data_IF_535777277582
#
_entry.id   IF_535777277582
#
_cell.length_a   1.000
_cell.length_b   1.000
_cell.length_c   1.000
_cell.angle_alpha   90.00
_cell.angle_beta   90.00
_cell.angle_gamma   90.00
#
_symmetry.space_group_name_H-M   'P 1'
#
loop_
_entity.id
_entity.type
_entity.pdbx_description
1 polymer ?
#
# COMPACT_ATOMS: atom_id res chain seq x y z
N UNK A 1 -21.91 13.08 5.43
CA UNK A 1 -21.94 12.21 6.98
C UNK A 1 -21.90 13.74 7.74
N UNK A 2 -22.67 13.50 8.64
CA UNK A 2 -22.74 14.25 9.74
C UNK A 2 -21.46 14.11 10.76
N UNK A 3 -21.61 14.84 12.19
CA UNK A 3 -20.69 15.04 12.84
C UNK A 3 -20.68 13.71 13.85
N UNK A 4 -22.16 13.31 14.30
CA UNK A 4 -22.63 12.56 14.76
C UNK A 4 -21.48 10.56 14.49
N UNK A 5 -22.07 10.93 13.51
CA UNK A 5 -21.22 9.48 12.52
C UNK A 5 -19.97 9.43 12.55
N UNK A 6 -19.21 10.58 12.19
CA UNK A 6 -17.42 10.88 12.41
C UNK A 6 -16.95 10.72 13.25
N UNK A 7 -17.68 10.92 14.36
CA UNK A 7 -17.30 10.43 16.15
C UNK A 7 -17.35 8.92 15.70
N UNK A 8 -18.50 8.65 15.59
CA UNK A 8 -18.98 7.13 15.62
C UNK A 8 -17.78 6.22 15.25
N UNK A 9 -17.58 6.53 13.61
CA UNK A 9 -16.61 6.12 12.76
C UNK A 9 -15.15 6.04 13.86
N UNK A 10 -14.51 7.22 13.85
CA UNK A 10 -13.53 7.51 14.61
C UNK A 10 -13.39 6.66 15.61
N UNK A 11 -13.90 6.72 16.40
CA UNK A 11 -14.16 5.89 17.70
C UNK A 11 -13.98 4.33 17.50
N UNK A 12 -15.09 3.93 16.60
CA UNK A 12 -14.93 2.21 15.87
C UNK A 12 -13.45 1.83 15.48
N UNK A 13 -13.29 3.16 14.49
CA UNK A 13 -11.81 2.60 13.87
C UNK A 13 -9.97 2.58 14.89
N UNK A 14 -10.83 3.26 16.05
CA UNK A 14 -9.58 3.15 17.08
C UNK A 14 -9.79 2.06 18.05
N UNK A 15 -10.69 1.63 17.48
CA UNK A 15 -10.67 0.11 18.26
C UNK A 15 -11.74 0.45 19.98
N UNK A 16 -12.14 1.88 20.13
CA UNK A 16 -12.08 2.15 21.57
C UNK A 16 -13.74 2.30 21.68
N UNK A 17 -13.52 1.48 23.02
CA UNK A 17 -15.68 1.67 23.31
C UNK A 17 -15.87 2.96 24.10
N UNK A 18 -17.19 3.69 23.75
CA UNK A 18 -17.71 4.72 24.41
C UNK A 18 -16.80 5.36 25.47
N UNK A 19 -16.63 4.45 26.43
CA UNK A 19 -16.64 4.42 27.92
C UNK A 19 -14.52 4.57 27.61
N UNK A 20 -13.85 3.75 27.01
CA UNK A 20 -12.20 4.00 26.70
C UNK A 20 -12.44 5.47 26.09
N UNK A 21 -13.18 6.08 25.23
CA UNK A 21 -12.77 7.31 24.47
C UNK A 21 -13.50 8.28 25.60
N UNK A 22 -13.79 8.17 26.50
CA UNK A 22 -14.50 9.44 27.24
C UNK A 22 -13.30 9.56 28.40
N UNK A 23 -12.72 8.52 28.88
CA UNK A 23 -11.82 8.09 29.47
C UNK A 23 -10.21 8.51 29.13
N UNK A 24 -10.10 8.96 28.37
CA UNK A 24 -9.17 9.03 26.75
C UNK A 24 -9.06 10.66 26.83
N UNK A 25 -10.24 11.21 26.46
CA UNK A 25 -10.68 12.64 26.19
C UNK A 25 -10.59 13.27 27.78
N UNK A 26 -10.65 12.28 28.97
CA UNK A 26 -11.18 13.36 30.10
C UNK A 26 -12.51 13.79 30.15
N UNK A 27 -13.58 13.19 29.58
CA UNK A 27 -15.07 13.52 29.99
C UNK A 27 -15.71 12.24 30.44
N UNK A 28 -17.25 12.84 30.42
CA UNK A 28 -18.16 11.75 31.00
C UNK A 28 -18.54 10.71 29.69
N UNK A 29 -18.68 9.41 30.26
CA UNK A 29 -19.14 8.28 29.02
C UNK A 29 -20.19 9.15 28.17
N UNK A 30 -21.19 9.91 28.93
CA UNK A 30 -22.69 10.40 28.39
C UNK A 30 -22.35 11.24 27.52
N UNK A 31 -21.18 12.25 27.27
CA UNK A 31 -21.43 12.85 26.30
C UNK A 31 -20.60 12.54 25.51
N UNK A 32 -19.82 11.63 25.34
CA UNK A 32 -19.39 10.39 23.79
C UNK A 32 -20.73 10.39 23.29
N UNK A 33 -21.90 9.61 24.12
CA UNK A 33 -22.83 9.08 23.11
C UNK A 33 -23.78 9.94 23.16
N UNK A 34 -23.95 11.28 24.00
CA UNK A 34 -24.77 12.34 23.66
C UNK A 34 -23.96 12.71 21.39
N UNK A 35 -22.84 12.88 21.55
CA UNK A 35 -22.41 13.48 20.62
C UNK A 35 -22.42 12.31 19.57
N UNK A 36 -22.12 10.83 19.86
CA UNK A 36 -22.48 10.06 18.65
C UNK A 36 -24.18 9.80 18.29
N UNK A 37 -24.84 9.75 19.41
CA UNK A 37 -26.39 9.93 18.91
C UNK A 37 -27.31 10.89 18.30
N UNK A 38 -26.06 12.30 17.81
CA UNK A 38 -26.50 13.33 17.86
C UNK A 38 -27.35 14.54 18.49
N UNK A 39 -27.59 14.23 19.96
CA UNK A 39 -28.22 15.20 20.11
C UNK A 39 -27.10 16.36 20.66
N UNK A 40 -26.47 16.36 20.90
CA UNK A 40 -25.22 17.33 20.72
C UNK A 40 -24.18 17.56 19.21
N UNK A 41 -24.82 19.12 18.98
CA UNK A 41 -24.39 19.10 17.83
C UNK A 41 -22.99 19.69 17.54
N UNK A 42 -22.09 19.81 18.61
CA UNK A 42 -21.04 20.75 18.78
C UNK A 42 -20.51 20.16 19.93
N UNK A 43 -18.69 20.10 19.85
CA UNK A 43 -18.42 19.78 21.36
C UNK A 43 -16.77 20.87 21.07
N UNK A 44 -16.67 21.14 22.17
CA UNK A 44 -14.74 22.30 22.49
C UNK A 44 -14.04 21.03 22.62
N UNK A 45 -14.35 19.69 22.07
CA UNK A 45 -13.56 18.25 22.97
C UNK A 45 -13.16 17.21 21.83
N UNK A 46 -13.73 18.68 20.59
CA UNK A 46 -13.02 18.00 19.19
C UNK A 46 -11.75 17.60 18.75
N UNK A 47 -10.57 18.29 18.68
CA UNK A 47 -9.65 18.50 18.77
C UNK A 47 -8.65 17.19 19.64
N UNK A 48 -9.57 17.00 21.04
CA UNK A 48 -8.99 15.76 21.98
C UNK A 48 -9.67 14.67 21.89
N UNK A 49 -10.40 14.96 21.30
CA UNK A 49 -11.47 13.35 20.49
C UNK A 49 -10.69 12.90 19.37
N UNK A 50 -10.25 13.88 18.25
CA UNK A 50 -9.85 13.86 16.96
C UNK A 50 -7.86 12.80 17.06
N UNK A 51 -7.60 13.56 18.77
CA UNK A 51 -6.00 12.73 18.75
C UNK A 51 -6.03 11.34 19.56
N UNK A 52 -7.61 11.58 20.20
CA UNK A 52 -7.41 10.01 20.87
C UNK A 52 -8.07 8.85 20.18
N UNK A 53 -8.42 9.41 19.11
CA UNK A 53 -8.89 8.11 17.98
C UNK A 53 -7.83 8.42 16.68
N UNK A 54 -7.25 9.19 16.73
CA UNK A 54 -5.80 8.90 15.62
C UNK A 54 -6.19 9.67 14.19
N UNK A 55 -7.43 10.46 14.37
CA UNK A 55 -7.63 11.51 12.98
C UNK A 55 -7.87 12.49 13.07
N UNK A 56 -7.56 13.06 12.06
CA UNK A 56 -6.94 14.66 11.29
C UNK A 56 -8.39 15.44 12.25
N UNK A 57 -8.28 16.54 12.73
CA UNK A 57 -9.37 17.26 13.87
C UNK A 57 -9.90 18.48 12.72
N UNK A 58 -9.59 18.40 11.45
CA UNK A 58 -10.16 19.35 10.01
C UNK A 58 -11.19 18.78 10.23
N UNK A 59 -10.82 17.42 9.58
CA UNK A 59 -11.77 16.05 8.85
C UNK A 59 -13.43 15.61 9.82
N UNK A 60 -12.40 15.64 11.40
CA UNK A 60 -13.77 15.36 12.45
C UNK A 60 -14.83 16.68 12.56
N UNK A 61 -14.17 17.62 12.77
CA UNK A 61 -15.35 19.02 13.22
C UNK A 61 -15.98 19.58 11.42
N UNK A 62 -15.49 19.64 10.23
CA UNK A 62 -16.12 19.86 9.39
C UNK A 62 -16.41 18.95 8.43
N UNK A 63 -15.89 17.56 8.50
CA UNK A 63 -16.00 16.41 7.12
C UNK A 63 -15.08 17.01 5.66
N UNK A 64 -14.39 17.97 6.34
CA UNK A 64 -13.23 18.74 4.74
C UNK A 64 -12.07 18.22 5.25
N UNK A 65 -11.79 17.10 3.82
CA UNK A 65 -9.77 17.03 3.97
C UNK A 65 -10.32 15.74 4.34
N UNK A 66 -8.89 14.99 4.54
CA UNK A 66 -8.89 13.29 5.06
C UNK A 66 -9.11 12.90 6.54
N UNK A 67 -9.66 12.00 6.59
CA UNK A 67 -9.69 11.78 7.81
C UNK A 67 -8.55 11.20 8.58
N UNK A 68 -7.60 10.47 8.12
CA UNK A 68 -6.36 10.57 8.79
C UNK A 68 -5.23 11.53 8.07
N UNK A 69 -3.84 12.04 8.68
CA UNK A 69 -3.11 12.87 7.51
C UNK A 69 -2.15 12.06 7.17
N UNK A 70 -1.57 12.07 5.81
CA UNK A 70 -0.10 11.44 5.36
C UNK A 70 0.71 10.66 6.39
N UNK A 71 1.03 11.38 7.53
CA UNK A 71 2.06 10.97 8.52
C UNK A 71 0.94 10.02 9.44
N UNK A 72 -0.18 10.31 10.22
CA UNK A 72 -1.04 9.25 10.73
C UNK A 72 -0.71 7.72 9.68
N UNK A 73 -1.36 8.01 8.70
CA UNK A 73 -1.41 6.83 7.54
C UNK A 73 0.11 6.33 7.66
N UNK A 74 1.06 6.29 7.56
CA UNK A 74 2.11 5.82 7.53
C UNK A 74 2.36 5.56 9.20
N UNK A 75 2.82 5.74 9.89
CA UNK A 75 2.73 5.70 11.48
C UNK A 75 1.72 4.68 11.91
N UNK A 76 0.33 4.43 11.44
CA UNK A 76 -0.82 3.35 11.22
C UNK A 76 -0.41 2.37 10.61
N UNK A 77 0.12 2.50 9.43
CA UNK A 77 0.47 1.14 8.54
C UNK A 77 1.97 0.75 9.40
N UNK A 78 2.86 1.50 9.81
CA UNK A 78 3.84 0.78 10.37
C UNK A 78 3.43 0.17 11.79
N UNK A 79 2.71 0.36 12.81
CA UNK A 79 2.28 0.15 13.64
C UNK A 79 0.91 -1.26 13.33
N UNK A 80 0.69 -1.16 12.58
CA UNK A 80 -0.36 -2.80 12.04
C UNK A 80 0.70 -3.52 11.49
N UNK A 81 1.73 -3.14 10.78
CA UNK A 81 2.42 -3.88 10.29
C UNK A 81 3.50 -4.84 11.30
N UNK A 82 3.61 -4.04 12.89
CA UNK A 82 3.97 -4.87 13.88
C UNK A 82 3.21 -5.51 14.87
N UNK A 83 2.24 -5.52 15.04
CA UNK A 83 1.25 -6.46 15.40
C UNK A 83 0.57 -7.12 14.56
N UNK A 84 0.41 -7.24 13.58
CA UNK A 84 0.42 -8.20 12.88
C UNK A 84 1.69 -9.84 12.50
N UNK A 85 3.10 -8.99 12.82
CA UNK A 85 3.83 -9.58 12.90
C UNK A 85 4.49 -10.07 13.80
N UNK A 86 3.98 -9.62 15.29
CA UNK A 86 4.22 -10.07 16.25
C UNK A 86 3.06 -11.70 16.54
N UNK A 87 2.10 -11.84 16.00
CA UNK A 87 1.50 -13.21 15.72
C UNK A 87 0.72 -13.03 17.15
N UNK A 88 0.25 -11.76 17.51
CA UNK A 88 -1.03 -11.46 19.00
C UNK A 88 -2.24 -11.54 18.93
N UNK A 89 -2.66 -11.72 17.40
CA UNK A 89 -4.23 -11.85 17.20
C UNK A 89 -4.32 -13.71 16.34
N UNK A 90 -5.04 -14.51 17.07
CA UNK A 90 -5.60 -15.46 16.46
C UNK A 90 -7.51 -15.48 15.75
N UNK A 91 -7.22 -14.13 16.29
CA UNK A 91 -8.96 -14.10 15.46
C UNK A 91 -8.93 -13.36 14.58
N UNK A 92 -7.97 -12.56 13.87
CA UNK A 92 -7.80 -11.85 12.97
C UNK A 92 -7.49 -12.47 11.53
N UNK A 93 -8.35 -13.73 11.27
CA UNK A 93 -7.81 -14.79 10.41
C UNK A 93 -8.24 -14.84 8.96
N UNK A 94 -9.10 -13.51 8.36
CA UNK A 94 -9.76 -13.45 7.25
C UNK A 94 -9.05 -12.33 6.90
N UNK A 95 -8.32 -11.50 7.70
CA UNK A 95 -7.81 -9.87 6.92
C UNK A 95 -6.27 -10.08 6.89
N UNK A 96 -5.70 -10.81 7.74
CA UNK A 96 -4.78 -11.40 8.28
C UNK A 96 -3.83 -12.55 7.74
N UNK A 97 -4.65 -13.41 6.60
CA UNK A 97 -3.91 -14.74 5.78
C UNK A 97 -3.32 -14.24 4.72
N UNK A 98 -4.08 -13.23 3.87
CA UNK A 98 -3.70 -12.81 2.75
C UNK A 98 -2.30 -12.39 3.19
N UNK A 99 -2.27 -11.27 3.64
CA UNK A 99 -0.69 -10.43 3.57
C UNK A 99 -0.02 -11.53 5.04
N UNK A 100 0.26 -12.02 5.56
CA UNK A 100 1.45 -12.93 6.00
C UNK A 100 1.66 -14.24 4.78
N UNK A 101 0.53 -14.59 4.16
CA UNK A 101 0.98 -15.71 3.38
C UNK A 101 1.78 -15.07 2.06
N UNK A 102 1.32 -13.62 1.52
CA UNK A 102 2.45 -12.66 0.69
C UNK A 102 3.45 -12.76 1.14
N UNK A 103 3.39 -12.19 2.73
CA UNK A 103 4.57 -11.96 3.47
C UNK A 103 5.54 -13.26 3.64
N UNK A 104 5.07 -14.57 3.26
CA UNK A 104 6.02 -15.44 3.70
C UNK A 104 6.31 -16.53 2.19
N UNK A 105 5.35 -15.95 0.86
CA UNK A 105 5.88 -16.16 -0.43
C UNK A 105 6.99 -15.24 -0.70
N UNK A 106 7.02 -14.05 -0.21
CA UNK A 106 8.14 -12.81 0.07
C UNK A 106 9.50 -13.21 0.61
N UNK A 107 9.20 -13.66 1.63
CA UNK A 107 10.62 -14.18 2.32
C UNK A 107 10.86 -15.57 1.83
N UNK A 108 10.53 -16.46 1.04
CA UNK A 108 10.35 -17.56 0.35
C UNK A 108 11.55 -16.24 -1.19
N UNK A 109 10.90 -16.02 -2.16
CA UNK A 109 11.80 -15.51 -3.06
C UNK A 109 12.97 -14.97 -2.32
N UNK A 110 13.24 -14.41 -1.54
CA UNK A 110 14.03 -13.36 -1.37
C UNK A 110 15.21 -14.27 -0.75
N UNK A 111 14.68 -15.91 -0.53
CA UNK A 111 15.96 -16.61 0.20
C UNK A 111 16.76 -17.57 -1.40
N UNK A 112 15.97 -17.19 -2.64
CA UNK A 112 16.83 -17.58 -3.70
C UNK A 112 17.45 -16.80 -4.87
N UNK A 113 17.79 -15.42 -3.96
CA UNK A 113 18.14 -14.49 -4.99
C UNK A 113 19.91 -15.05 -5.14
N UNK A 114 20.58 -14.91 -6.06
CA UNK A 114 21.89 -15.57 -6.18
C UNK A 114 22.81 -14.29 -5.36
N UNK A 115 23.47 -15.16 -4.09
CA UNK A 115 24.20 -14.36 -2.82
C UNK A 115 25.26 -14.95 -3.47
N UNK A 116 26.18 -15.91 -4.32
CA UNK A 116 27.22 -15.93 -4.76
C UNK A 116 28.67 -14.75 -4.39
N UNK A 117 27.91 -13.40 -4.28
CA UNK A 117 28.94 -12.52 -3.89
C UNK A 117 28.38 -11.70 -2.35
N UNK A 118 29.95 -11.78 -1.84
CA UNK A 118 29.59 -11.25 -0.49
C UNK A 118 28.97 -9.76 -0.24
N UNK A 119 28.44 -9.26 -1.23
CA UNK A 119 28.30 -7.90 -1.37
C UNK A 119 26.53 -7.54 -1.31
N UNK A 120 25.81 -7.97 -1.14
CA UNK A 120 24.57 -7.26 -1.16
C UNK A 120 23.99 -6.13 -0.49
N UNK A 121 22.90 -6.06 -0.83
CA UNK A 121 21.67 -4.67 -0.35
C UNK A 121 20.53 -5.32 -0.27
N UNK A 122 19.92 -4.82 0.98
CA UNK A 122 18.45 -5.13 1.19
C UNK A 122 17.65 -4.06 0.54
N UNK A 123 17.18 -4.51 -0.79
CA UNK A 123 16.17 -4.02 -1.43
C UNK A 123 14.58 -4.33 -0.62
N UNK A 124 14.02 -2.90 -0.73
CA UNK A 124 12.32 -2.99 -0.22
C UNK A 124 11.84 -3.72 -0.95
N UNK A 125 10.66 -4.32 -0.68
CA UNK A 125 9.53 -4.73 -1.49
C UNK A 125 8.32 -4.12 -1.14
N UNK A 126 7.81 -3.79 -2.18
CA UNK A 126 5.90 -3.19 -2.41
C UNK A 126 5.30 -3.85 -1.95
N UNK A 127 4.26 -3.43 -0.97
CA UNK A 127 3.09 -4.51 -0.72
C UNK A 127 1.87 -4.14 -0.75
N UNK A 128 0.62 -4.38 -0.55
CA UNK A 128 -0.75 -3.92 -0.75
C UNK A 128 -0.70 -4.09 0.39
N UNK A 129 -1.71 -3.47 0.90
CA UNK A 129 -2.46 -3.11 2.46
C UNK A 129 -3.89 -2.49 2.18
N UNK A 130 -4.46 -3.24 3.04
CA UNK A 130 -6.00 -2.47 3.32
C UNK A 130 -5.78 -1.14 3.37
N UNK A 131 -7.15 -0.14 2.29
CA UNK A 131 -6.55 1.08 3.39
C UNK A 131 -7.47 1.59 4.18
N UNK A 132 -6.95 1.75 5.58
CA UNK A 132 -7.52 2.33 6.91
C UNK A 132 -8.70 3.28 6.65
N UNK A 133 -9.02 3.95 5.30
CA UNK A 133 -10.11 4.73 5.23
C UNK A 133 -11.11 4.25 4.50
N UNK A 134 -10.93 2.88 4.10
CA UNK A 134 -11.99 2.36 3.53
C UNK A 134 -11.61 0.74 2.65
N UNK A 135 -11.78 -0.35 3.59
CA UNK A 135 -11.21 -1.65 3.92
C UNK A 135 -11.70 -2.60 3.13
N UNK A 136 -12.52 -1.96 1.75
CA UNK A 136 -12.62 -2.69 0.45
C UNK A 136 -11.74 -1.94 -0.60
N UNK A 137 -10.67 -1.68 -0.16
CA UNK A 137 -9.78 -1.28 -1.12
C UNK A 137 -8.52 -1.11 -0.88
N UNK A 138 -7.34 -1.19 -1.20
CA UNK A 138 -6.28 -1.75 -1.39
C UNK A 138 -5.35 -0.13 -1.49
N UNK A 139 -4.05 0.07 -0.75
CA UNK A 139 -3.19 0.81 -0.82
C UNK A 139 -1.80 0.23 -1.37
N UNK A 140 -0.37 1.08 -2.05
CA UNK A 140 0.45 0.12 -2.30
C UNK A 140 1.64 0.93 -1.26
N UNK A 141 2.43 0.36 -0.59
CA UNK A 141 2.92 0.96 0.26
C UNK A 141 4.72 0.18 0.12
N UNK A 142 5.63 1.05 0.57
CA UNK A 142 7.42 0.10 0.58
C UNK A 142 7.24 -0.66 2.37
N UNK A 143 7.80 -1.32 1.91
CA UNK A 143 8.03 -2.73 3.06
C UNK A 143 9.10 -1.95 4.04
N UNK A 144 9.22 -1.39 5.33
CA UNK A 144 10.08 -1.42 6.28
C UNK A 144 10.72 -3.05 6.69
N UNK A 145 10.08 -3.98 6.93
CA UNK A 145 10.20 -5.18 6.72
C UNK A 145 10.74 -6.22 6.27
N UNK A 146 10.52 -6.35 5.05
CA UNK A 146 10.63 -7.29 4.31
C UNK A 146 11.50 -6.99 2.95
N UNK A 147 12.50 -7.33 2.46
CA UNK A 147 13.67 -7.20 1.71
C UNK A 147 14.03 -8.16 0.73
N UNK A 148 14.55 -7.84 -0.22
CA UNK A 148 15.35 -8.72 -1.38
C UNK A 148 17.00 -8.12 -0.93
N UNK A 149 17.65 -9.40 -0.53
CA UNK A 149 19.05 -9.31 -0.60
C UNK A 149 19.24 -9.28 -1.98
N UNK A 150 19.61 -8.56 -3.00
CA UNK A 150 20.33 -8.23 -4.30
C UNK A 150 21.63 -7.95 -4.43
N UNK A 151 22.40 -8.59 -4.87
CA UNK A 151 23.79 -8.45 -5.58
C UNK A 151 24.36 -7.16 -5.85
N UNK A 152 24.83 -6.42 -5.08
CA UNK A 152 25.71 -4.75 -5.40
C UNK A 152 25.70 -4.85 -6.78
N UNK A 153 26.59 -6.04 -7.49
CA UNK A 153 27.29 -6.15 -8.94
C UNK A 153 25.69 -5.89 -10.05
N UNK A 154 24.90 -6.21 -9.35
CA UNK A 154 23.74 -5.84 -10.44
C UNK A 154 22.89 -4.63 -10.08
N UNK A 155 22.90 -3.63 -9.24
CA UNK A 155 22.69 -2.32 -9.32
C UNK A 155 24.20 -1.57 -9.63
N UNK A 156 25.14 -1.39 -9.17
CA UNK A 156 26.34 -1.23 -10.11
C UNK A 156 26.15 -1.09 -11.68
N UNK A 157 26.07 -2.35 -12.34
CA UNK A 157 25.85 -2.50 -13.43
C UNK A 157 24.76 -1.67 -14.33
N UNK A 158 23.62 -1.43 -13.43
CA UNK A 158 22.90 -0.65 -13.65
C UNK A 158 23.28 0.94 -13.49
N UNK A 159 24.17 1.18 -12.72
CA UNK A 159 24.46 2.51 -12.54
C UNK A 159 23.51 3.25 -11.39
N UNK A 160 22.62 1.98 -10.58
CA UNK A 160 21.29 2.59 -9.63
C UNK A 160 21.85 2.81 -8.44
N UNK A 161 21.54 3.36 -7.54
CA UNK A 161 21.38 3.81 -6.04
C UNK A 161 20.60 2.38 -5.69
N UNK A 162 21.03 2.20 -4.23
CA UNK A 162 20.07 1.05 -3.23
C UNK A 162 18.59 2.12 -2.90
N UNK A 163 18.96 3.24 -2.35
CA UNK A 163 17.52 3.87 -1.99
C UNK A 163 16.26 4.53 -3.00
N UNK A 164 17.11 4.52 -4.77
CA UNK A 164 16.19 4.13 -5.71
C UNK A 164 15.28 3.33 -6.27
N UNK A 165 15.68 2.03 -5.40
CA UNK A 165 15.24 0.73 -6.00
C UNK A 165 14.38 -0.15 -5.14
N UNK A 166 13.23 -0.42 -5.92
CA UNK A 166 12.27 -1.40 -5.06
C UNK A 166 11.67 -2.60 -6.00
N UNK A 167 11.55 -3.33 -4.77
CA UNK A 167 11.30 -5.25 -5.57
C UNK A 167 9.56 -5.15 -5.09
N UNK A 168 9.39 -6.04 -6.32
CA UNK A 168 8.28 -6.28 -6.49
C UNK A 168 7.89 -7.82 -6.93
N UNK A 169 6.96 -8.34 -5.56
CA UNK A 169 6.20 -9.52 -6.29
C UNK A 169 5.45 -9.82 -7.28
N UNK A 170 5.41 -11.06 -8.26
CA UNK A 170 4.50 -11.14 -9.42
C UNK A 170 3.57 -12.15 -9.19
N UNK A 171 2.18 -11.50 -9.53
CA UNK A 171 1.21 -12.66 -8.93
C UNK A 171 0.16 -12.52 -10.35
N UNK A 172 -0.27 -14.12 -10.67
CA UNK A 172 -0.68 -14.24 -11.66
C UNK A 172 0.35 -14.42 -12.90
N UNK A 173 -0.74 -14.93 -13.88
CA UNK A 173 0.08 -15.42 -14.87
C UNK A 173 0.33 -14.40 -16.05
N UNK A 174 -0.19 -13.02 -15.62
CA UNK A 174 -0.50 -11.90 -16.97
C UNK A 174 0.99 -11.55 -17.65
N UNK A 175 2.04 -12.10 -17.00
CA UNK A 175 3.79 -11.75 -17.55
C UNK A 175 4.13 -12.68 -18.08
N UNK A 176 3.38 -14.17 -17.51
CA UNK A 176 3.73 -15.67 -18.33
C UNK A 176 4.26 -15.49 -19.90
N UNK A 177 5.07 -15.85 -20.55
CA UNK A 177 6.69 -17.10 -20.05
C UNK A 177 7.55 -16.34 -19.27
N UNK A 178 7.52 -15.16 -19.29
CA UNK A 178 8.60 -13.81 -19.44
C UNK A 178 8.86 -13.68 -17.82
N UNK A 179 7.76 -13.38 -17.27
CA UNK A 179 7.63 -13.48 -15.51
C UNK A 179 6.54 -14.23 -15.05
N UNK A 180 6.96 -15.36 -13.90
CA UNK A 180 6.22 -16.38 -13.99
C UNK A 180 5.22 -15.99 -12.19
N UNK A 181 4.59 -16.38 -11.91
CA UNK A 181 3.84 -15.88 -10.88
C UNK A 181 4.75 -16.85 -9.81
N UNK A 182 4.70 -15.87 -8.46
CA UNK A 182 5.89 -16.11 -7.34
C UNK A 182 7.01 -15.44 -7.74
N UNK A 183 7.23 -15.13 -8.82
CA UNK A 183 8.20 -14.31 -9.35
C UNK A 183 8.77 -13.08 -8.69
N UNK A 184 9.86 -12.25 -8.63
CA UNK A 184 10.18 -11.03 -8.52
C UNK A 184 10.97 -10.23 -9.19
N UNK A 185 10.42 -9.26 -9.24
CA UNK A 185 11.68 -7.84 -9.83
C UNK A 185 11.75 -7.32 -9.12
N UNK A 186 12.59 -6.05 -9.58
CA UNK A 186 13.25 -4.93 -8.96
C UNK A 186 12.96 -3.82 -10.18
N UNK A 187 12.44 -2.42 -9.40
CA UNK A 187 12.49 -1.62 -10.05
C UNK A 187 13.28 -0.29 -9.93
N UNK A 188 13.64 0.82 -10.91
CA UNK A 188 14.22 1.58 -10.40
C UNK A 188 13.15 2.88 -10.39
N UNK A 189 12.81 3.54 -9.15
CA UNK A 189 11.70 4.75 -8.84
C UNK A 189 12.25 6.06 -9.54
N UNK A 190 12.62 6.44 -10.16
CA UNK A 190 13.11 7.30 -10.95
C UNK A 190 12.98 6.88 -12.59
N UNK A 191 12.54 6.23 -12.77
CA UNK A 191 12.59 6.15 -13.88
C UNK A 191 10.94 5.81 -14.15
N UNK A 192 10.27 6.38 -14.15
CA UNK A 192 8.37 6.97 -14.59
C UNK A 192 8.29 7.27 -15.47
N UNK A 193 9.43 7.51 -16.41
CA UNK A 193 8.81 7.92 -17.99
C UNK A 193 9.07 6.75 -18.61
N UNK A 194 8.03 6.73 -19.61
CA UNK A 194 8.09 5.72 -20.18
C UNK A 194 8.87 5.21 -21.37
N UNK A 195 9.41 4.82 -21.56
CA UNK A 195 10.21 3.87 -22.58
C UNK A 195 9.41 2.72 -23.61
N UNK A 196 8.73 2.82 -24.29
CA UNK A 196 8.44 1.83 -25.38
C UNK A 196 8.64 0.49 -24.95
N UNK A 197 7.76 -0.77 -24.70
CA UNK A 197 8.42 -2.02 -24.43
C UNK A 197 9.05 -2.08 -23.22
N UNK A 198 9.37 -1.30 -22.52
CA UNK A 198 10.01 -1.55 -20.83
C UNK A 198 9.11 -1.92 -20.38
N UNK A 199 9.21 -2.68 -19.32
CA UNK A 199 8.00 -3.00 -18.13
C UNK A 199 8.21 -2.49 -16.58
N UNK A 200 7.44 -2.01 -16.20
CA UNK A 200 7.25 -1.17 -15.23
C UNK A 200 6.25 -2.08 -14.22
N UNK A 201 6.56 -1.25 -12.81
CA UNK A 201 6.04 -1.78 -11.63
C UNK A 201 4.52 -0.50 -11.69
N UNK A 202 3.66 -0.96 -11.53
CA UNK A 202 2.45 0.40 -11.57
C UNK A 202 1.62 -0.15 -10.46
N UNK A 203 0.98 1.03 -9.36
CA UNK A 203 0.08 0.71 -8.68
C UNK A 203 -0.74 1.37 -9.52
N UNK A 204 -2.01 0.36 -9.47
CA UNK A 204 -3.16 0.73 -10.39
C UNK A 204 -4.26 0.52 -9.28
N UNK A 205 -4.61 1.75 -8.51
CA UNK A 205 -5.65 1.72 -7.73
C UNK A 205 -5.69 1.42 -6.51
N UNK A 206 -4.32 1.08 -5.89
CA UNK A 206 -3.66 0.20 -4.72
C UNK A 206 -3.66 -1.19 -5.39
N UNK A 207 -3.53 -1.70 -6.41
CA UNK A 207 -3.08 -3.06 -7.19
C UNK A 207 -1.34 -2.90 -7.80
N UNK A 208 -0.54 -3.64 -7.29
CA UNK A 208 0.82 -3.91 -7.58
C UNK A 208 0.80 -4.29 -8.86
N UNK A 209 0.51 -4.06 -10.46
CA UNK A 209 0.68 -4.81 -11.50
C UNK A 209 1.92 -4.73 -11.91
N UNK A 210 2.53 -5.31 -12.66
CA UNK A 210 3.70 -5.35 -13.53
C UNK A 210 3.22 -5.56 -15.36
N UNK A 211 3.67 -4.78 -15.65
CA UNK A 211 3.17 -4.59 -17.39
C UNK A 211 4.33 -4.44 -18.56
N UNK A 212 4.20 -4.48 -19.48
CA UNK A 212 5.34 -3.23 -20.44
C UNK A 212 4.24 -2.31 -21.24
N UNK A 213 5.09 -1.15 -20.71
CA UNK A 213 4.25 -0.05 -21.24
C UNK A 213 4.80 0.55 -22.60
N UNK A 214 3.85 1.12 -23.36
CA UNK A 214 3.91 1.75 -24.84
C UNK A 214 3.04 3.46 -24.50
N UNK A 215 4.26 4.28 -24.48
CA UNK A 215 3.30 5.70 -24.99
C UNK A 215 2.46 5.74 -25.83
N UNK A 216 0.90 6.67 -25.39
CA UNK A 216 -0.06 6.71 -26.59
C UNK A 216 0.37 8.44 -26.83
N UNK A 217 -0.43 8.85 -27.88
CA UNK A 217 -0.63 10.76 -28.22
C UNK A 217 -1.33 11.06 -26.94
N UNK A 218 -0.77 12.09 -26.56
CA UNK A 218 -1.73 12.84 -25.53
C UNK A 218 -1.28 12.66 -24.38
N UNK A 219 -0.28 11.60 -24.05
CA UNK A 219 -0.15 11.80 -22.45
C UNK A 219 -0.14 10.15 -22.22
N UNK A 220 -0.97 9.40 -22.49
CA UNK A 220 -1.40 8.29 -22.31
C UNK A 220 -0.80 7.03 -22.31
N UNK A 221 -0.97 5.78 -22.26
CA UNK A 221 -0.45 5.03 -21.89
C UNK A 221 -0.88 3.14 -22.43
N UNK A 222 -0.15 2.61 -22.83
CA UNK A 222 -1.31 1.26 -23.75
C UNK A 222 -0.42 0.47 -22.71
N UNK A 223 -0.93 -0.47 -21.39
CA UNK A 223 -0.54 -1.92 -20.50
C UNK A 223 -0.28 -2.67 -21.34
N UNK A 224 0.40 -3.47 -21.55
CA UNK A 224 0.76 -5.06 -22.34
C UNK A 224 1.05 -6.12 -21.41
N UNK A 225 0.04 -6.62 -21.41
CA UNK A 225 0.61 -8.49 -20.84
C UNK A 225 1.54 -9.10 -21.82
N UNK A 226 2.36 -10.12 -21.38
CA UNK A 226 3.06 -10.74 -22.24
C UNK A 226 1.79 -12.29 -22.55
N UNK A 227 0.87 -12.51 -21.73
CA UNK A 227 0.53 -13.36 -21.69
C UNK A 227 -1.07 -12.59 -22.55
N UNK A 228 -1.10 -12.61 -23.73
CA UNK A 228 -2.26 -11.37 -23.97
C UNK A 228 -3.41 -12.45 -24.69
N UNK A 229 -3.25 -13.26 -24.68
CA UNK A 229 -4.06 -14.30 -24.76
C UNK A 229 -5.11 -14.35 -23.61
N UNK A 230 -5.12 -14.60 -22.59
CA UNK A 230 -5.61 -14.38 -20.92
C UNK A 230 -5.97 -12.92 -20.93
N UNK A 231 -4.87 -12.15 -20.71
CA UNK A 231 -5.13 -10.59 -20.22
C UNK A 231 -4.39 -9.92 -21.61
N UNK A 232 -5.77 -9.20 -22.25
CA UNK A 232 -5.54 -8.16 -23.20
C UNK A 232 -5.02 -6.96 -22.99
N UNK A 233 -4.45 -5.61 -23.82
CA UNK A 233 -4.23 -5.02 -23.81
C UNK A 233 -4.61 -4.01 -23.30
N UNK A 234 -4.44 -3.07 -22.38
CA UNK A 234 -5.35 -1.93 -21.46
C UNK A 234 -5.01 -0.81 -21.79
N UNK A 235 -5.82 0.20 -22.27
CA UNK A 235 -5.33 1.58 -23.32
C UNK A 235 -5.83 2.64 -22.09
N UNK A 236 -5.13 3.90 -21.61
CA UNK A 236 -5.41 4.59 -20.70
C UNK A 236 -5.04 5.91 -20.87
N UNK A 237 -5.78 6.67 -21.13
CA UNK A 237 -5.40 8.53 -21.70
C UNK A 237 -5.21 8.68 -20.27
N UNK A 238 -4.50 9.89 -20.48
CA UNK A 238 -4.21 10.61 -18.89
C UNK A 238 -5.12 10.94 -17.93
N UNK A 239 -6.63 11.21 -18.55
CA UNK A 239 -7.98 11.54 -17.48
C UNK A 239 -8.45 10.11 -17.15
N UNK A 240 -8.52 8.91 -18.08
CA UNK A 240 -8.65 8.16 -17.34
C UNK A 240 -7.61 7.31 -16.60
N UNK A 241 -6.00 7.15 -16.59
CA UNK A 241 -5.28 7.03 -15.44
C UNK A 241 -5.50 7.63 -14.14
N UNK A 242 -5.90 9.02 -14.51
CA UNK A 242 -6.01 10.33 -13.16
C UNK A 242 -7.61 9.59 -12.08
N UNK A 243 -8.81 9.11 -12.70
CA UNK A 243 -9.62 8.74 -12.65
C UNK A 243 -9.40 7.23 -11.76
N UNK A 244 -8.67 6.31 -12.23
CA UNK A 244 -8.31 4.93 -11.80
C UNK A 244 -7.40 4.98 -10.72
N UNK A 245 -6.37 5.96 -10.76
CA UNK A 245 -5.65 6.44 -9.62
C UNK A 245 -4.25 5.56 -10.10
N UNK A 246 -3.87 5.30 -11.46
CA UNK A 246 -2.86 4.85 -12.04
C UNK A 246 -1.58 5.71 -11.94
N UNK A 247 -0.40 5.00 -11.23
CA UNK A 247 1.09 5.48 -10.99
C UNK A 247 2.02 5.00 -11.45
N UNK A 248 2.76 5.14 -12.38
CA UNK A 248 3.73 4.56 -12.63
C UNK A 248 5.11 4.49 -11.44
N UNK A 249 5.12 3.19 -10.62
CA UNK A 249 6.60 3.00 -9.74
C UNK A 249 7.50 3.41 -9.89
N UNK A 250 8.10 2.48 -10.85
CA UNK A 250 9.34 2.73 -11.70
C UNK A 250 9.97 1.41 -12.84
N UNK A 251 10.87 1.60 -13.27
CA UNK A 251 11.02 0.44 -14.83
C UNK A 251 11.90 -0.73 -14.32
N UNK A 252 11.18 -1.51 -14.53
CA UNK A 252 11.74 -2.45 -14.15
C UNK A 252 13.35 -3.01 -15.30
N UNK A 253 14.19 -3.40 -13.82
CA UNK A 253 15.73 -3.60 -14.85
C UNK A 253 16.21 -5.30 -14.46
N UNK A 254 15.56 -5.36 -13.48
CA UNK A 254 15.97 -7.11 -12.86
C UNK A 254 14.39 -7.73 -12.98
N UNK A 255 14.76 -8.82 -12.89
CA UNK A 255 13.97 -9.60 -12.46
C UNK A 255 14.25 -11.24 -12.76
N UNK A 256 13.58 -12.10 -11.78
CA UNK A 256 13.81 -13.30 -11.51
C UNK A 256 12.36 -14.18 -11.60
N UNK A 257 12.24 -15.74 -12.01
CA UNK A 257 11.44 -16.48 -11.79
C UNK A 257 11.33 -18.18 -11.85
N UNK A 258 11.03 -18.67 -10.94
CA UNK A 258 11.33 -19.65 -10.59
C UNK A 258 10.45 -21.14 -10.99
N UNK A 259 11.37 -22.40 -11.03
CA UNK A 259 10.47 -23.38 -11.78
C UNK A 259 10.31 -24.87 -11.55
#
# INVERSE_FOLDING_TARGET
>A
MNLSDRIKLARKKAGLTQSQLAESVGIAQTAISQLESGKTLRSSYLVQIARACGVNSTWLASGEGEMLSPEDVATYFSSELEEILRGEHEDDAALNSALRDRIEELRSASRYAPSNSLLTEEIPYLIELDDPRDPSKTVVEISVKVHLDLNTEILSKQGVLPEHVVAAAISGNSMTPVLQDGGTVVAHLRETQVVDGRMYVIDHGGQIRVKALYRLPGGGVRMKSYNTYEHPDETYSVREMEDANIRIMGRVFWGASFY
#
